data_IF_291421284968
#
_entry.id   IF_291421284968
#
_cell.length_a   1.000
_cell.length_b   1.000
_cell.length_c   1.000
_cell.angle_alpha   90.00
_cell.angle_beta   90.00
_cell.angle_gamma   90.00
#
_symmetry.space_group_name_H-M   'P 1'
#
loop_
_entity.id
_entity.type
_entity.pdbx_description
1 polymer ?
#
# COMPACT_ATOMS: atom_id res chain seq x y z
N UNK A 1 -30.18 -20.00 42.57
CA UNK A 1 -31.02 -20.44 41.23
C UNK A 1 -30.58 -20.15 40.14
N UNK A 2 -30.38 -20.98 39.30
CA UNK A 2 -29.93 -21.08 37.96
C UNK A 2 -30.96 -21.12 37.08
N UNK A 3 -31.07 -19.94 36.22
CA UNK A 3 -31.82 -20.55 35.55
C UNK A 3 -31.64 -20.04 33.62
N UNK A 4 -32.22 -20.87 32.48
CA UNK A 4 -31.27 -21.53 31.54
C UNK A 4 -31.50 -20.76 30.59
N UNK A 5 -30.28 -20.58 29.40
CA UNK A 5 -30.37 -20.23 28.17
C UNK A 5 -31.40 -20.57 27.08
N UNK A 6 -31.87 -19.91 26.23
CA UNK A 6 -31.97 -20.53 24.77
C UNK A 6 -30.73 -19.74 23.65
N UNK A 7 -29.98 -20.65 23.28
CA UNK A 7 -29.69 -20.42 22.08
C UNK A 7 -31.08 -20.59 20.88
N UNK A 8 -31.47 -19.81 19.82
CA UNK A 8 -31.44 -20.93 18.71
C UNK A 8 -30.76 -20.27 17.81
N UNK A 9 -29.70 -20.79 17.14
CA UNK A 9 -29.57 -21.07 15.45
C UNK A 9 -30.75 -20.86 14.58
N UNK A 10 -30.54 -19.85 13.27
CA UNK A 10 -30.91 -19.98 12.24
C UNK A 10 -31.17 -18.81 11.59
N UNK A 11 -30.40 -18.62 9.83
CA UNK A 11 -30.98 -17.61 9.70
C UNK A 11 -29.47 -16.84 8.46
N UNK A 12 -29.52 -17.81 7.73
CA UNK A 12 -28.92 -17.85 6.27
C UNK A 12 -27.73 -16.56 6.22
N UNK A 13 -27.04 -17.36 5.77
CA UNK A 13 -25.97 -17.54 4.86
C UNK A 13 -26.28 -16.96 3.76
N UNK A 14 -25.93 -15.83 2.92
CA UNK A 14 -26.21 -14.74 2.27
C UNK A 14 -25.13 -14.80 1.40
N UNK A 15 -24.18 -16.20 0.94
CA UNK A 15 -23.18 -16.18 0.14
C UNK A 15 -23.49 -16.02 -1.65
N UNK A 16 -23.57 -14.79 -1.44
CA UNK A 16 -23.55 -14.72 -3.36
C UNK A 16 -22.57 -15.16 -4.26
N UNK A 17 -23.20 -16.49 -4.65
CA UNK A 17 -22.72 -17.22 -5.72
C UNK A 17 -22.35 -16.56 -7.04
N UNK A 18 -21.34 -15.47 -7.34
CA UNK A 18 -20.62 -15.72 -8.29
C UNK A 18 -19.76 -16.39 -9.16
N UNK A 19 -20.56 -17.17 -9.93
CA UNK A 19 -20.56 -17.57 -11.05
C UNK A 19 -18.79 -18.05 -11.61
N UNK A 20 -19.10 -19.26 -10.94
CA UNK A 20 -17.73 -20.52 -11.28
C UNK A 20 -17.88 -20.70 -13.09
N UNK A 21 -16.83 -19.65 -13.69
CA UNK A 21 -16.13 -19.80 -15.25
C UNK A 21 -15.73 -20.73 -15.83
N UNK A 22 -16.76 -21.46 -15.70
CA UNK A 22 -15.51 -23.20 -16.54
C UNK A 22 -15.17 -22.44 -17.47
N UNK A 23 -13.17 -22.60 -17.54
CA UNK A 23 -12.87 -22.72 -18.55
C UNK A 23 -11.91 -23.85 -19.08
N UNK A 24 -12.72 -24.88 -20.46
CA UNK A 24 -12.50 -25.74 -20.87
C UNK A 24 -11.95 -25.19 -21.90
N UNK A 25 -10.59 -25.98 -22.09
CA UNK A 25 -9.56 -26.56 -23.62
C UNK A 25 -8.22 -25.56 -23.10
N UNK A 26 -6.89 -26.35 -23.83
CA UNK A 26 -7.24 -28.02 -24.14
C UNK A 26 -5.35 -28.56 -23.38
N UNK A 27 -5.60 -30.03 -23.99
CA UNK A 27 -4.26 -30.23 -23.83
C UNK A 27 -3.79 -29.99 -25.22
N UNK A 28 -2.24 -29.64 -24.89
CA UNK A 28 -1.24 -30.02 -25.84
C UNK A 28 -0.39 -30.32 -25.11
N UNK A 29 0.43 -31.63 -25.22
CA UNK A 29 1.78 -31.99 -24.05
C UNK A 29 2.71 -31.28 -24.33
N UNK A 30 4.06 -31.21 -23.31
CA UNK A 30 5.31 -30.74 -23.43
C UNK A 30 5.80 -31.00 -21.71
N UNK A 31 6.77 -31.84 -21.93
CA UNK A 31 7.73 -32.16 -20.96
C UNK A 31 8.34 -31.39 -19.82
N UNK A 32 8.20 -31.85 -18.21
CA UNK A 32 9.10 -31.51 -17.79
C UNK A 32 9.30 -30.25 -16.58
N UNK A 33 8.92 -30.16 -15.60
CA UNK A 33 8.67 -29.19 -14.39
C UNK A 33 9.42 -28.35 -13.80
N UNK A 34 8.77 -26.90 -13.40
CA UNK A 34 9.28 -26.24 -12.44
C UNK A 34 8.35 -25.45 -11.80
N UNK A 35 8.25 -25.59 -10.52
CA UNK A 35 7.12 -25.44 -9.41
C UNK A 35 7.24 -23.74 -8.83
N UNK A 36 6.75 -23.25 -8.49
CA UNK A 36 6.55 -21.77 -8.22
C UNK A 36 5.37 -21.18 -8.83
N UNK A 37 4.07 -21.07 -8.37
CA UNK A 37 3.71 -20.44 -7.25
C UNK A 37 4.42 -18.98 -6.95
N UNK A 38 3.48 -18.29 -7.06
CA UNK A 38 3.37 -16.59 -6.39
C UNK A 38 3.48 -15.56 -7.26
N UNK A 39 2.44 -15.48 -8.49
CA UNK A 39 2.09 -14.38 -9.03
C UNK A 39 0.74 -13.82 -9.16
N UNK A 40 -0.03 -13.99 -7.74
CA UNK A 40 -1.46 -13.15 -8.00
C UNK A 40 -1.08 -12.13 -7.21
N UNK A 41 -1.31 -10.99 -8.24
CA UNK A 41 -1.64 -9.47 -7.48
C UNK A 41 -0.41 -8.64 -7.68
N UNK A 42 -0.68 -8.28 -9.22
CA UNK A 42 -0.35 -7.22 -9.90
C UNK A 42 -1.76 -6.56 -9.54
N UNK A 43 -1.85 -5.84 -8.58
CA UNK A 43 -2.62 -4.79 -8.47
C UNK A 43 -2.87 -3.73 -10.04
N UNK A 44 -3.97 -3.82 -10.72
CA UNK A 44 -3.79 -2.65 -11.71
C UNK A 44 -3.92 -1.32 -11.22
N UNK A 45 -3.25 -0.69 -11.18
CA UNK A 45 -3.15 0.60 -11.41
C UNK A 45 -3.15 1.25 -12.64
N UNK A 46 -4.52 1.29 -13.51
CA UNK A 46 -5.24 2.01 -14.27
C UNK A 46 -3.71 2.45 -15.03
N UNK A 47 -3.26 1.87 -15.69
CA UNK A 47 -1.91 2.34 -16.64
C UNK A 47 -2.55 3.56 -17.75
N UNK A 48 -3.49 4.39 -17.10
CA UNK A 48 -4.11 5.29 -18.34
C UNK A 48 -2.83 6.59 -18.37
N UNK A 49 -2.43 6.33 -19.38
CA UNK A 49 -1.47 7.15 -20.29
C UNK A 49 -1.96 8.42 -20.66
N UNK A 50 -2.31 8.77 -19.60
CA UNK A 50 -3.09 10.34 -19.24
C UNK A 50 -1.58 11.22 -18.85
N UNK A 51 -0.60 11.87 -19.30
CA UNK A 51 0.07 12.45 -18.85
C UNK A 51 0.22 13.75 -17.32
N UNK A 52 -1.31 13.33 -17.22
CA UNK A 52 -1.76 15.15 -16.07
C UNK A 52 -2.83 13.86 -15.15
N UNK A 53 -2.39 12.68 -14.53
CA UNK A 53 -3.07 12.78 -13.49
C UNK A 53 -3.00 13.72 -12.38
N UNK A 54 -4.05 14.41 -12.21
CA UNK A 54 -4.45 15.68 -10.72
C UNK A 54 -4.13 14.58 -9.64
N UNK A 55 -4.28 13.11 -9.16
CA UNK A 55 -3.86 12.44 -8.19
C UNK A 55 -3.33 11.46 -8.74
N UNK A 56 -2.48 10.99 -7.35
CA UNK A 56 -1.50 9.94 -7.28
C UNK A 56 -1.97 9.10 -5.85
N UNK A 57 -2.11 7.49 -5.77
CA UNK A 57 -2.08 6.59 -4.30
C UNK A 57 -1.66 5.34 -4.49
N UNK A 58 -0.90 5.42 -3.56
CA UNK A 58 0.26 4.07 -3.38
C UNK A 58 0.09 3.59 -2.19
N UNK A 59 0.19 2.27 -1.81
CA UNK A 59 0.83 2.24 -0.68
C UNK A 59 2.74 2.17 -0.51
N UNK A 60 3.51 2.67 0.09
CA UNK A 60 4.88 2.30 0.30
C UNK A 60 5.49 1.92 1.42
N UNK A 61 5.97 1.21 1.18
CA UNK A 61 7.27 0.43 2.16
C UNK A 61 8.52 1.12 2.11
N UNK A 62 8.94 1.62 3.29
CA UNK A 62 10.26 2.48 3.56
C UNK A 62 11.21 1.57 4.78
N UNK A 63 12.20 1.30 4.19
CA UNK A 63 13.23 1.32 4.91
C UNK A 63 13.82 1.81 5.65
N UNK A 64 14.51 2.01 6.70
CA UNK A 64 15.13 2.52 8.00
C UNK A 64 16.70 3.07 7.22
N UNK A 65 16.98 4.41 7.61
CA UNK A 65 18.28 5.10 6.59
C UNK A 65 19.45 4.32 7.29
N UNK A 66 20.13 4.21 5.87
CA UNK A 66 21.25 3.76 6.23
C UNK A 66 22.36 4.88 7.28
N UNK A 67 22.08 6.09 7.40
CA UNK A 67 22.69 7.23 7.92
C UNK A 67 22.72 6.89 9.49
N UNK A 68 21.64 6.23 10.25
CA UNK A 68 21.45 6.14 11.58
C UNK A 68 21.19 7.23 12.22
N UNK A 69 20.16 7.99 11.40
CA UNK A 69 19.72 9.27 12.21
C UNK A 69 18.10 8.54 12.64
N UNK A 70 17.28 9.29 13.64
CA UNK A 70 16.27 9.00 14.38
C UNK A 70 15.10 9.89 13.10
N UNK A 71 15.13 9.55 11.75
CA UNK A 71 14.70 10.39 10.55
C UNK A 71 14.78 9.52 9.46
N UNK A 72 13.26 9.11 8.98
CA UNK A 72 13.51 8.90 7.78
C UNK A 72 13.09 9.62 6.41
N UNK A 73 13.36 9.46 5.36
CA UNK A 73 13.36 10.22 4.59
C UNK A 73 13.02 9.84 3.23
N UNK A 74 12.31 9.78 2.19
CA UNK A 74 11.94 9.11 0.88
C UNK A 74 11.19 10.19 0.34
N UNK A 75 11.47 10.19 -1.32
CA UNK A 75 11.49 10.82 -1.79
C UNK A 75 10.25 9.42 -2.90
N UNK A 76 9.09 9.94 -3.36
CA UNK A 76 8.10 9.42 -4.26
C UNK A 76 7.98 10.01 -5.66
N UNK A 77 7.96 9.18 -6.82
CA UNK A 77 7.65 9.94 -7.64
C UNK A 77 6.74 10.04 -8.22
N UNK A 78 5.69 10.62 -8.10
CA UNK A 78 3.56 10.34 -8.39
C UNK A 78 3.33 11.00 -9.82
N UNK A 79 4.46 11.89 -10.53
CA UNK A 79 3.88 12.89 -11.71
C UNK A 79 3.10 13.57 -11.13
N UNK A 80 2.74 14.31 -10.42
CA UNK A 80 1.43 15.14 -10.00
C UNK A 80 2.16 16.71 -9.36
N UNK A 81 2.00 17.48 -9.68
CA UNK A 81 2.46 19.07 -9.75
C UNK A 81 1.69 19.76 -8.43
N UNK A 82 2.37 20.21 -7.46
CA UNK A 82 2.02 20.94 -6.88
C UNK A 82 1.03 20.16 -5.53
N UNK A 83 -0.03 21.22 -5.08
CA UNK A 83 -1.58 20.22 -4.14
C UNK A 83 -0.78 20.00 -2.59
N UNK A 84 -1.73 19.20 -2.77
CA UNK A 84 -1.38 18.30 -0.91
C UNK A 84 -1.29 17.10 -0.85
N UNK A 85 -0.44 16.35 0.06
CA UNK A 85 0.52 15.20 0.03
C UNK A 85 -0.41 14.75 1.80
N UNK A 86 -0.91 13.85 1.48
CA UNK A 86 -1.47 13.08 3.22
C UNK A 86 -0.82 11.66 2.51
N UNK A 87 -0.43 11.41 3.96
CA UNK A 87 0.00 10.16 4.23
C UNK A 87 -0.41 9.70 5.67
N UNK A 88 -1.20 8.16 5.94
CA UNK A 88 -1.11 7.12 6.75
C UNK A 88 -0.54 6.30 6.94
N UNK A 89 -0.59 5.96 8.27
CA UNK A 89 0.65 4.90 9.02
C UNK A 89 -0.33 3.55 8.49
N UNK A 90 0.06 2.54 7.52
CA UNK A 90 -0.42 1.12 7.58
C UNK A 90 0.08 0.38 8.30
N UNK A 91 0.86 0.31 8.30
CA UNK A 91 2.09 -0.97 9.44
C UNK A 91 3.56 -0.32 9.72
N UNK A 92 3.75 -0.39 11.11
CA UNK A 92 5.04 -0.46 11.18
C UNK A 92 5.90 -1.34 12.28
N UNK A 93 7.34 -1.37 11.90
CA UNK A 93 8.17 -2.85 12.73
C UNK A 93 7.61 -2.64 13.82
N UNK A 94 8.19 -3.93 14.93
CA UNK A 94 7.51 -3.55 15.89
C UNK A 94 8.76 -3.65 17.03
N UNK A 95 9.78 -3.33 16.66
CA UNK A 95 11.12 -2.60 16.68
C UNK A 95 11.55 -1.52 16.98
N UNK A 96 10.67 -0.65 15.96
CA UNK A 96 10.53 0.84 15.62
C UNK A 96 10.26 1.35 17.16
N UNK A 97 11.14 2.66 17.54
CA UNK A 97 10.52 3.40 18.21
C UNK A 97 9.58 4.07 17.79
N UNK A 98 8.74 4.60 19.23
CA UNK A 98 7.55 5.63 18.48
C UNK A 98 7.86 6.75 17.34
N UNK A 99 6.98 6.65 16.50
CA UNK A 99 7.18 7.72 15.23
C UNK A 99 6.43 8.99 16.35
N UNK A 100 7.18 10.02 16.17
CA UNK A 100 6.81 11.63 17.28
C UNK A 100 5.83 12.16 15.63
N UNK A 101 6.55 12.33 14.87
CA UNK A 101 5.99 12.89 13.33
C UNK A 101 6.00 12.46 11.89
N UNK A 102 5.16 12.61 11.19
CA UNK A 102 5.06 12.54 9.59
C UNK A 102 4.60 14.04 9.16
N UNK A 103 5.85 14.43 8.17
CA UNK A 103 6.04 15.49 7.30
C UNK A 103 6.14 14.70 5.60
N UNK A 104 4.58 15.28 4.87
CA UNK A 104 4.68 15.09 3.43
C UNK A 104 4.71 16.34 2.56
N UNK A 105 5.23 16.70 1.66
CA UNK A 105 5.10 17.73 1.11
C UNK A 105 5.54 17.84 -0.46
N UNK A 106 4.78 18.25 -1.43
CA UNK A 106 4.96 17.90 -3.12
C UNK A 106 6.22 18.45 -3.41
N UNK A 107 6.92 18.09 -3.75
CA UNK A 107 8.82 18.96 -4.02
C UNK A 107 8.81 18.15 -5.86
N UNK A 108 9.75 18.67 -6.12
CA UNK A 108 10.65 18.48 -7.28
C UNK A 108 11.84 18.21 -7.29
N UNK A 109 12.22 17.09 -7.40
CA UNK A 109 13.88 16.88 -7.14
C UNK A 109 14.75 16.53 -8.66
N UNK A 110 15.68 16.73 -8.44
CA UNK A 110 16.51 16.20 -9.67
C UNK A 110 15.78 16.62 -11.41
N UNK A 111 14.74 17.09 -11.40
CA UNK A 111 13.63 17.16 -12.44
C UNK A 111 12.39 16.24 -12.33
N UNK A 112 12.75 15.35 -11.70
CA UNK A 112 11.44 14.71 -11.14
C UNK A 112 10.59 15.43 -10.31
N UNK A 113 8.79 14.64 -10.57
CA UNK A 113 7.80 15.61 -9.44
C UNK A 113 7.43 14.81 -8.94
N UNK A 114 7.53 14.94 -7.41
CA UNK A 114 6.75 13.94 -6.23
C UNK A 114 6.40 14.43 -5.20
N UNK A 115 6.70 13.66 -3.95
CA UNK A 115 6.95 13.94 -2.42
C UNK A 115 7.51 13.89 -1.82
N UNK A 116 8.13 14.43 -1.09
CA UNK A 116 8.71 13.89 -0.18
C UNK A 116 8.34 13.88 1.29
N UNK A 117 8.44 12.66 2.05
CA UNK A 117 8.07 12.10 2.70
C UNK A 117 9.19 11.77 4.86
N UNK A 118 9.28 12.52 5.08
CA UNK A 118 10.02 12.63 6.41
C UNK A 118 9.35 12.00 7.67
N UNK A 119 9.49 11.14 7.94
CA UNK A 119 8.98 10.39 9.43
C UNK A 119 10.18 10.64 10.29
N UNK A 120 9.95 11.25 11.88
CA UNK A 120 10.87 11.06 13.06
C UNK A 120 10.22 10.19 14.38
N UNK A 121 11.27 9.84 14.35
CA UNK A 121 11.22 8.60 15.64
C UNK A 121 11.77 9.45 17.19
N UNK A 122 11.37 8.66 18.31
CA UNK A 122 12.03 9.15 18.90
C UNK A 122 13.15 8.40 19.14
N UNK A 123 13.87 7.27 18.73
CA UNK A 123 15.08 6.79 18.00
C UNK A 123 15.41 6.37 16.96
N UNK A 124 16.55 5.68 16.93
CA UNK A 124 16.67 5.15 15.40
C UNK A 124 15.74 3.98 14.92
N UNK A 125 15.13 3.92 13.90
CA UNK A 125 14.23 3.23 13.20
C UNK A 125 15.23 1.78 12.70
N UNK A 126 14.90 0.87 13.30
CA UNK A 126 15.08 -0.60 12.72
C UNK A 126 14.68 -1.34 11.72
N UNK A 127 13.55 -0.97 11.74
CA UNK A 127 12.43 -1.61 10.96
C UNK A 127 11.65 -1.17 9.24
N UNK A 128 11.14 -1.76 8.88
CA UNK A 128 10.44 -0.86 7.57
C UNK A 128 9.02 -0.39 8.36
N UNK A 129 8.80 0.39 7.91
CA UNK A 129 7.49 1.68 7.87
C UNK A 129 6.61 1.74 6.27
N UNK A 130 5.52 1.23 6.47
CA UNK A 130 4.18 1.01 5.29
C UNK A 130 3.38 2.47 5.34
N UNK A 131 3.07 3.08 4.54
CA UNK A 131 2.13 4.10 4.57
C UNK A 131 1.30 4.05 3.28
N UNK A 132 0.05 4.41 3.50
CA UNK A 132 -0.70 5.19 2.42
C UNK A 132 -0.20 6.48 1.98
N UNK A 133 0.22 6.49 0.65
CA UNK A 133 0.21 8.07 0.50
C UNK A 133 -0.50 8.40 -0.67
N UNK A 134 -1.40 9.29 -0.54
CA UNK A 134 -2.92 10.26 -1.61
C UNK A 134 -1.56 11.42 -1.78
N UNK A 135 -1.66 12.02 -3.34
CA UNK A 135 -0.83 13.05 -3.75
C UNK A 135 -2.11 13.63 -4.14
N UNK A 136 -2.97 14.74 -4.20
CA UNK A 136 -3.66 15.62 -5.04
C UNK A 136 -3.07 16.93 -5.33
N UNK A 137 -2.59 17.10 -6.48
CA UNK A 137 -2.24 18.36 -7.33
C UNK A 137 -3.59 19.73 -6.99
N UNK A 138 -3.00 20.31 -7.22
CA UNK A 138 -4.09 21.86 -7.20
C UNK A 138 -4.58 21.85 -8.50
N UNK A 139 -5.51 22.16 -8.65
CA UNK A 139 -6.43 22.63 -9.86
C UNK A 139 -5.82 23.99 -10.25
N UNK A 140 -5.14 24.22 -11.24
CA UNK A 140 -4.77 25.72 -12.11
C UNK A 140 -5.33 26.06 -12.97
#
# INVERSE_FOLDING_TARGET
>A
MSINHPDPCKGNSMESEIQRRHVVGGLLGGVGGIASLLASGQSNAANSKDDNSAVFCSELTIPPSLDGKNQIRQFVRTNVQGGHVFCTLTEQDNENPAITSVFATPVTRKGEVGAEIAINFLGDPRGNVTMSVLHVGSQV
#
